data_IF_366903028747
#
_entry.id   IF_366903028747
#
_cell.length_a   1.000
_cell.length_b   1.000
_cell.length_c   1.000
_cell.angle_alpha   90.00
_cell.angle_beta   90.00
_cell.angle_gamma   90.00
#
_symmetry.space_group_name_H-M   'P 1'
#
loop_
_entity.id
_entity.type
_entity.pdbx_description
1 polymer ?
#
# COMPACT_ATOMS: atom_id res chain seq x y z
N UNK A 1 -6.70 -5.93 -8.62
CA UNK A 1 -7.18 -6.84 -8.28
C UNK A 1 -7.34 -7.76 -6.97
N UNK A 2 -7.43 -7.79 -6.18
CA UNK A 2 -7.76 -8.24 -4.83
C UNK A 2 -6.16 -9.63 -4.37
N UNK A 3 -6.13 -9.82 -3.66
CA UNK A 3 -5.04 -10.65 -2.78
C UNK A 3 -5.62 -12.08 -3.68
N UNK A 4 -7.16 -12.47 -2.90
CA UNK A 4 -7.22 -13.83 -3.31
C UNK A 4 -7.41 -13.91 -5.03
N UNK A 5 -7.63 -13.38 -5.66
CA UNK A 5 -7.97 -13.40 -7.08
C UNK A 5 -6.67 -13.12 -7.68
N UNK A 6 -5.49 -12.70 -6.88
CA UNK A 6 -4.25 -13.29 -7.79
C UNK A 6 -3.71 -14.56 -7.51
N UNK A 7 -3.78 -14.72 -6.04
CA UNK A 7 -3.33 -15.73 -5.66
C UNK A 7 -4.05 -16.97 -6.34
N UNK A 8 -5.67 -17.05 -6.67
CA UNK A 8 -6.02 -18.12 -7.42
C UNK A 8 -5.34 -17.93 -8.62
N UNK A 9 -5.41 -16.85 -9.66
CA UNK A 9 -4.61 -16.90 -10.88
C UNK A 9 -3.52 -18.21 -11.16
N UNK A 10 -2.57 -17.22 -10.09
CA UNK A 10 -1.61 -17.69 -9.76
C UNK A 10 -0.80 -19.35 -9.94
N UNK A 11 -2.30 -19.57 -9.18
CA UNK A 11 -2.79 -21.99 -9.31
C UNK A 11 -3.38 -21.71 -10.35
N UNK A 12 -3.84 -21.34 -11.31
CA UNK A 12 -5.01 -21.41 -12.75
C UNK A 12 -6.37 -21.27 -12.14
N UNK A 13 -6.37 -21.15 -11.51
CA UNK A 13 -7.74 -21.13 -10.83
C UNK A 13 -8.88 -19.77 -10.85
N UNK A 14 -10.16 -19.70 -10.80
CA UNK A 14 -11.05 -18.45 -10.29
C UNK A 14 -11.90 -19.05 -9.39
N UNK A 15 -12.04 -17.58 -8.81
CA UNK A 15 -13.65 -18.00 -7.58
C UNK A 15 -14.57 -18.34 -8.03
N UNK A 16 -15.10 -18.63 -9.47
CA UNK A 16 -15.80 -19.84 -9.98
C UNK A 16 -15.50 -21.60 -9.61
N UNK A 17 -14.27 -21.56 -10.04
CA UNK A 17 -14.16 -22.71 -9.52
C UNK A 17 -14.14 -23.05 -8.01
N UNK A 18 -13.83 -22.07 -7.23
CA UNK A 18 -14.35 -22.51 -5.59
C UNK A 18 -15.60 -22.75 -5.56
N UNK A 19 -15.83 -22.00 -6.01
CA UNK A 19 -17.80 -22.03 -6.43
C UNK A 19 -17.93 -23.53 -6.54
N UNK A 20 -17.56 -23.80 -7.26
CA UNK A 20 -17.99 -25.86 -8.53
C UNK A 20 -17.23 -26.11 -7.64
N UNK A 21 -16.27 -26.26 -6.87
CA UNK A 21 -15.97 -27.37 -6.25
C UNK A 21 -16.41 -27.33 -4.65
N UNK A 22 -16.82 -26.35 -4.05
CA UNK A 22 -17.10 -26.20 -2.29
C UNK A 22 -18.34 -25.91 -1.92
N UNK A 23 -19.45 -24.82 -2.87
CA UNK A 23 -19.93 -24.64 -2.91
C UNK A 23 -20.04 -22.86 -2.11
N UNK A 24 -18.70 -22.78 -1.87
CA UNK A 24 -18.57 -21.10 -1.37
C UNK A 24 -19.07 -20.29 -2.33
N UNK A 25 -20.06 -19.11 -1.90
CA UNK A 25 -20.21 -18.25 -2.78
C UNK A 25 -19.42 -17.15 -3.15
N UNK A 26 -19.36 -17.27 -4.40
CA UNK A 26 -18.36 -16.15 -4.99
C UNK A 26 -18.70 -14.59 -4.98
N UNK A 27 -20.22 -14.12 -3.72
CA UNK A 27 -20.39 -13.09 -3.10
C UNK A 27 -19.24 -12.97 -2.12
N UNK A 28 -18.90 -13.79 -0.80
CA UNK A 28 -18.05 -14.32 -0.09
C UNK A 28 -16.72 -14.38 -0.52
N UNK A 29 -16.58 -14.88 -1.53
CA UNK A 29 -14.93 -14.73 -1.61
C UNK A 29 -14.72 -13.36 -1.93
N UNK A 30 -15.48 -13.06 -3.21
CA UNK A 30 -15.59 -11.46 -2.97
C UNK A 30 -14.93 -10.48 -1.90
N UNK A 31 -16.38 -10.53 -0.88
CA UNK A 31 -15.92 -9.86 0.19
C UNK A 31 -15.04 -10.14 1.13
N UNK A 32 -13.92 -10.63 1.10
CA UNK A 32 -12.37 -10.95 1.59
C UNK A 32 -11.22 -10.82 1.04
N UNK A 33 -11.62 -10.39 -0.54
CA UNK A 33 -10.72 -10.43 -1.63
C UNK A 33 -9.73 -9.08 -1.23
N UNK A 34 -10.21 -8.08 -0.78
CA UNK A 34 -9.55 -6.64 -0.35
C UNK A 34 -9.15 -6.71 1.05
N UNK A 35 -9.14 -7.80 1.70
CA UNK A 35 -9.01 -7.64 3.38
C UNK A 35 -7.64 -8.62 3.17
N UNK A 36 -7.02 -8.46 4.47
CA UNK A 36 -5.82 -9.29 5.03
C UNK A 36 -6.35 -10.75 5.27
N UNK A 37 -5.25 -11.16 4.91
CA UNK A 37 -5.38 -12.95 5.43
C UNK A 37 -6.24 -13.22 6.30
N UNK A 38 -5.32 -12.71 7.52
CA UNK A 38 -5.45 -12.27 8.96
C UNK A 38 -7.62 -12.99 9.26
N UNK A 39 -8.23 -11.81 8.22
CA UNK A 39 -9.97 -12.29 8.20
C UNK A 39 -10.64 -13.24 7.58
N UNK A 40 -10.00 -13.79 7.02
CA UNK A 40 -10.12 -15.54 6.11
C UNK A 40 -10.94 -16.18 7.17
N UNK A 41 -12.06 -16.45 7.12
CA UNK A 41 -12.45 -17.31 7.93
C UNK A 41 -11.71 -18.74 7.71
N UNK A 42 -11.77 -19.82 8.80
CA UNK A 42 -11.41 -21.14 8.22
C UNK A 42 -11.99 -22.12 6.81
N UNK A 43 -13.27 -22.08 7.12
CA UNK A 43 -13.81 -22.34 5.84
C UNK A 43 -13.35 -21.88 4.79
N UNK A 44 -13.23 -20.69 4.49
CA UNK A 44 -12.90 -19.89 3.35
C UNK A 44 -11.19 -20.27 2.56
N UNK A 45 -10.36 -20.63 3.68
CA UNK A 45 -8.84 -21.32 3.78
C UNK A 45 -9.65 -22.88 3.21
N UNK A 46 -10.03 -23.36 4.00
CA UNK A 46 -10.58 -24.73 3.90
C UNK A 46 -11.01 -24.96 2.20
N UNK A 47 -11.92 -24.41 1.74
CA UNK A 47 -12.43 -24.08 0.43
C UNK A 47 -11.53 -23.86 -0.51
N UNK A 48 -10.49 -22.97 -0.50
CA UNK A 48 -9.50 -22.52 -1.72
C UNK A 48 -8.98 -24.05 -1.28
N UNK A 49 -8.19 -24.41 0.12
CA UNK A 49 -7.27 -25.61 0.10
C UNK A 49 -7.82 -27.15 -0.82
N UNK A 50 -8.91 -26.77 -0.57
CA UNK A 50 -9.82 -28.00 -1.66
C UNK A 50 -9.67 -27.98 -2.84
N UNK A 51 -10.13 -26.79 -3.22
CA UNK A 51 -10.06 -26.54 -4.72
C UNK A 51 -8.50 -26.20 -5.64
N UNK A 52 -7.31 -26.33 -4.75
CA UNK A 52 -5.91 -26.38 -4.90
C UNK A 52 -5.32 -27.53 -4.84
N UNK A 53 -6.34 -28.39 -4.61
CA UNK A 53 -5.30 -29.79 -3.84
C UNK A 53 -4.36 -29.63 -2.66
N UNK A 54 -4.24 -28.43 -1.74
CA UNK A 54 -3.00 -28.46 -1.30
C UNK A 54 -4.03 -28.22 0.21
N UNK A 55 -2.97 -28.49 1.12
CA UNK A 55 -2.87 -28.32 2.52
C UNK A 55 -2.97 -27.29 2.69
N UNK A 56 -4.42 -26.95 3.89
CA UNK A 56 -4.78 -25.58 4.66
C UNK A 56 -3.88 -24.68 5.23
N UNK A 57 -2.77 -25.28 5.51
CA UNK A 57 -1.13 -24.70 6.24
C UNK A 57 -0.45 -24.15 4.98
N UNK A 58 -0.49 -24.77 3.98
CA UNK A 58 0.15 -24.23 2.70
C UNK A 58 -0.52 -23.07 2.40
N UNK A 59 -1.46 -23.33 2.23
CA UNK A 59 -2.51 -22.16 1.66
C UNK A 59 -2.19 -21.20 2.43
N UNK A 60 -2.83 -21.25 3.92
CA UNK A 60 -2.29 -19.83 4.47
C UNK A 60 -0.81 -19.22 4.46
N UNK A 61 -0.12 -20.01 4.38
CA UNK A 61 1.27 -19.71 4.52
C UNK A 61 1.57 -18.88 2.89
N UNK A 62 1.12 -19.54 1.60
CA UNK A 62 1.49 -18.62 0.59
C UNK A 62 0.26 -17.31 0.49
N UNK A 63 -0.34 -17.41 1.44
CA UNK A 63 -1.79 -15.92 1.14
C UNK A 63 -0.75 -15.09 2.33
N UNK A 64 -0.30 -15.45 2.93
CA UNK A 64 0.42 -14.80 4.03
C UNK A 64 2.04 -14.34 3.42
N UNK A 65 2.83 -15.01 2.37
CA UNK A 65 3.67 -14.68 2.05
C UNK A 65 3.13 -13.79 0.91
N UNK A 66 2.14 -13.82 0.25
CA UNK A 66 1.67 -13.43 -1.14
C UNK A 66 1.24 -12.00 -0.50
N UNK A 67 0.50 -12.24 0.51
CA UNK A 67 0.03 -10.31 1.25
C UNK A 67 1.38 -9.57 1.75
N UNK A 68 2.51 -10.01 2.30
CA UNK A 68 3.65 -9.45 2.26
C UNK A 68 4.38 -9.13 0.97
N UNK A 69 3.99 -10.02 0.13
CA UNK A 69 4.66 -9.23 -1.08
C UNK A 69 4.05 -8.78 -2.28
N UNK A 70 2.42 -8.47 -1.72
CA UNK A 70 1.51 -7.51 -2.41
C UNK A 70 0.78 -6.52 -1.64
N UNK A 71 1.29 -5.81 -0.69
CA UNK A 71 0.59 -5.23 0.18
C UNK A 71 0.60 -3.70 -0.08
N UNK A 72 1.39 -3.51 -1.24
CA UNK A 72 1.32 -1.59 -1.45
C UNK A 72 0.89 -1.44 -2.71
N UNK A 73 0.40 -0.55 -2.79
CA UNK A 73 -0.17 0.62 -3.55
C UNK A 73 1.31 1.01 -4.01
N UNK A 74 1.49 1.18 -5.41
CA UNK A 74 3.08 1.72 -6.23
C UNK A 74 2.99 2.55 -6.61
N UNK A 75 3.40 3.99 -5.82
CA UNK A 75 2.77 4.99 -6.71
C UNK A 75 4.48 5.44 -7.36
N UNK A 76 4.20 5.65 -8.56
CA UNK A 76 5.25 5.74 -9.95
C UNK A 76 5.40 7.63 -10.18
N UNK A 77 4.47 8.14 -9.71
CA UNK A 77 3.87 9.70 -10.19
C UNK A 77 2.77 10.34 -9.19
N UNK A 78 2.76 11.63 -8.88
CA UNK A 78 1.07 12.03 -8.35
C UNK A 78 0.19 11.84 -8.84
N UNK A 79 -0.31 11.21 -9.84
CA UNK A 79 -1.60 10.76 -10.27
C UNK A 79 -1.74 9.30 -9.77
N UNK A 80 -0.75 8.29 -9.66
CA UNK A 80 -0.85 7.70 -8.94
C UNK A 80 -0.83 7.54 -7.70
N UNK A 81 -0.05 8.51 -7.08
CA UNK A 81 -0.74 8.81 -4.96
C UNK A 81 -1.87 9.55 -4.73
N UNK A 82 -2.73 10.09 -5.63
CA UNK A 82 -3.76 11.21 -5.64
C UNK A 82 -4.75 9.71 -5.84
N UNK A 83 -4.58 8.63 -6.61
CA UNK A 83 -5.58 7.28 -6.97
C UNK A 83 -5.24 6.95 -5.89
N UNK A 84 -4.44 6.46 -4.75
CA UNK A 84 -4.02 5.65 -3.88
C UNK A 84 -4.76 6.30 -2.87
N UNK A 85 -4.64 7.96 -2.82
CA UNK A 85 -5.28 8.02 -1.44
C UNK A 85 -7.09 8.11 -1.89
N UNK A 86 -7.68 7.83 -3.20
CA UNK A 86 -8.63 7.96 -3.53
C UNK A 86 -9.36 6.84 -2.90
N UNK A 87 -8.79 5.85 -3.04
CA UNK A 87 -8.76 4.30 -2.60
C UNK A 87 -8.47 3.92 -1.34
N UNK A 88 -8.47 4.60 -0.41
CA UNK A 88 -7.76 4.48 0.94
C UNK A 88 -6.86 3.98 1.07
N UNK A 89 -5.88 3.19 0.27
CA UNK A 89 -4.71 2.64 0.55
C UNK A 89 -4.17 2.35 1.32
N UNK A 90 -4.42 0.71 2.48
CA UNK A 90 -3.58 1.25 3.57
C UNK A 90 -1.91 1.33 4.07
N UNK A 91 -1.47 0.82 2.29
CA UNK A 91 0.25 1.45 2.50
C UNK A 91 0.32 1.46 0.55
N UNK A 92 1.18 2.78 0.49
CA UNK A 92 1.81 2.89 -0.81
C UNK A 92 3.11 3.18 -0.14
N UNK A 93 4.04 2.35 -1.39
CA UNK A 93 4.79 2.53 -1.91
C UNK A 93 5.48 3.86 -2.57
N UNK A 94 5.99 4.66 -2.67
CA UNK A 94 6.74 5.85 -3.23
C UNK A 94 7.97 4.82 -3.98
N UNK A 95 8.32 5.10 -5.74
CA UNK A 95 8.92 4.40 -6.07
C UNK A 95 9.53 5.01 -7.32
N UNK A 96 10.31 4.59 -7.83
CA UNK A 96 11.40 5.33 -9.42
C UNK A 96 11.69 6.54 -8.90
N UNK A 97 11.45 7.61 -10.55
CA UNK A 97 11.58 8.54 -10.60
C UNK A 97 10.92 9.42 -9.53
N UNK A 98 9.64 9.45 -9.05
CA UNK A 98 8.90 10.17 -8.28
C UNK A 98 9.98 10.33 -7.03
N UNK A 99 10.28 8.99 -6.43
CA UNK A 99 10.66 8.94 -4.98
C UNK A 99 11.84 9.94 -5.07
N UNK A 100 12.68 9.80 -6.93
CA UNK A 100 14.49 10.94 -6.67
C UNK A 100 13.71 12.26 -6.38
N UNK A 101 12.43 12.32 -6.97
CA UNK A 101 12.72 13.90 -6.88
C UNK A 101 12.48 14.48 -5.42
N UNK A 102 11.27 13.58 -4.90
CA UNK A 102 10.92 13.57 -2.96
C UNK A 102 12.59 13.92 -2.63
N UNK A 103 13.41 12.77 -3.27
CA UNK A 103 14.60 12.85 -2.00
C UNK A 103 15.57 14.11 -2.71
N UNK A 104 15.31 14.57 -3.89
CA UNK A 104 16.77 15.36 -4.54
C UNK A 104 15.94 16.95 -3.35
N UNK A 105 14.65 17.39 -3.67
CA UNK A 105 13.88 18.20 -2.91
C UNK A 105 13.76 18.30 -0.72
N UNK A 106 14.06 16.90 -0.59
CA UNK A 106 14.57 16.47 0.34
C UNK A 106 14.99 17.09 1.43
N UNK A 107 16.53 16.40 0.11
CA UNK A 107 17.89 16.90 0.62
C UNK A 107 18.45 18.09 0.05
N UNK A 108 17.63 18.90 -0.65
CA UNK A 108 17.69 20.77 -0.59
C UNK A 108 17.37 21.48 0.63
N UNK A 109 16.15 20.96 1.24
CA UNK A 109 15.56 21.56 2.83
C UNK A 109 16.51 21.18 3.47
N UNK A 110 17.22 20.02 3.82
CA UNK A 110 18.17 19.29 4.51
C UNK A 110 19.20 20.17 4.65
N UNK A 111 19.75 20.72 3.37
CA UNK A 111 20.72 21.98 3.77
C UNK A 111 20.64 22.96 3.68
N UNK A 112 18.86 23.58 4.02
CA UNK A 112 19.07 24.84 4.62
C UNK A 112 18.54 24.87 5.81
N UNK A 113 18.19 23.18 6.27
CA UNK A 113 17.59 23.39 7.93
C UNK A 113 18.92 22.75 8.09
N UNK A 114 19.77 22.12 7.80
CA UNK A 114 21.27 21.53 8.66
C UNK A 114 21.81 22.57 9.48
N UNK A 115 21.45 24.07 8.96
CA UNK A 115 22.13 25.08 9.34
C UNK A 115 21.86 25.61 10.54
N UNK A 116 20.28 25.13 10.90
CA UNK A 116 19.39 25.50 12.26
C UNK A 116 18.96 24.14 13.19
N UNK A 117 19.31 22.91 12.23
CA UNK A 117 17.97 21.77 12.75
C UNK A 117 18.85 20.30 13.39
N UNK A 118 20.05 20.28 14.18
CA UNK A 118 20.60 19.01 14.78
C UNK A 118 19.80 18.74 15.94
N UNK A 119 18.47 19.37 16.34
CA UNK A 119 17.81 19.35 17.44
C UNK A 119 16.46 18.44 17.22
N UNK A 120 15.85 17.76 15.91
CA UNK A 120 14.76 16.73 15.90
C UNK A 120 14.30 15.96 15.19
N UNK A 121 15.76 14.68 15.66
CA UNK A 121 15.12 13.54 15.71
C UNK A 121 14.89 12.99 14.59
N UNK A 122 14.32 11.76 14.73
CA UNK A 122 13.57 10.83 13.79
C UNK A 122 11.94 11.89 13.03
N UNK A 123 11.90 12.61 14.23
CA UNK A 123 10.28 13.37 13.61
C UNK A 123 10.81 14.59 12.64
N UNK A 124 11.78 14.92 12.79
CA UNK A 124 12.02 16.46 11.71
C UNK A 124 12.09 15.79 10.54
N UNK A 125 13.00 14.30 9.98
CA UNK A 125 12.72 14.09 9.03
C UNK A 125 11.55 13.65 8.33
N UNK A 126 10.74 12.58 8.94
CA UNK A 126 9.15 13.01 8.68
C UNK A 126 8.65 13.89 8.43
N UNK A 127 8.92 15.44 9.12
CA UNK A 127 8.13 16.89 8.39
C UNK A 127 8.43 17.14 7.23
N UNK A 128 10.54 16.65 7.14
CA UNK A 128 11.10 17.01 6.10
C UNK A 128 10.21 16.44 4.55
N UNK A 129 10.09 15.11 4.88
CA UNK A 129 9.59 14.40 3.95
C UNK A 129 7.90 14.68 3.55
N UNK A 130 7.74 15.01 4.47
CA UNK A 130 6.42 15.53 4.13
C UNK A 130 6.18 16.94 3.64
N UNK A 131 7.16 17.87 3.72
CA UNK A 131 6.86 19.15 3.20
C UNK A 131 7.63 18.71 1.34
N UNK A 132 8.35 17.79 1.39
CA UNK A 132 8.86 17.40 0.07
C UNK A 132 7.51 17.06 -1.24
N UNK A 133 7.00 15.62 -0.36
CA UNK A 133 5.76 15.37 -1.13
C UNK A 133 4.83 16.37 -1.38
N UNK A 134 4.85 17.68 -0.78
CA UNK A 134 3.41 18.64 -0.78
C UNK A 134 4.05 19.52 -1.57
N UNK A 135 5.85 19.96 -1.69
CA UNK A 135 6.01 20.85 -2.93
C UNK A 135 6.22 20.43 -3.78
N UNK A 136 6.68 18.94 -4.16
CA UNK A 136 6.17 18.00 -5.45
C UNK A 136 4.91 18.12 -6.17
N UNK A 137 3.71 17.62 -5.13
CA UNK A 137 2.79 18.20 -5.27
C UNK A 137 2.37 19.21 -6.13
N UNK A 138 2.62 20.07 -5.31
CA UNK A 138 2.56 21.82 -5.90
C UNK A 138 3.07 22.19 -7.33
N UNK A 139 4.22 21.36 -7.67
CA UNK A 139 4.86 21.57 -8.98
C UNK A 139 4.12 20.93 -9.96
N UNK A 140 3.53 19.79 -9.63
CA UNK A 140 3.20 18.46 -10.68
C UNK A 140 1.09 18.72 -10.58
N UNK A 141 0.68 20.12 -9.88
CA UNK A 141 -0.68 20.05 -9.81
C UNK A 141 -1.16 21.27 -10.24
N UNK A 142 -1.82 21.15 -11.63
CA UNK A 142 -2.22 22.57 -12.33
C UNK A 142 -3.84 22.73 -11.87
N UNK A 143 -4.01 21.89 -10.26
CA UNK A 143 -5.67 22.29 -9.86
C UNK A 143 -5.33 22.87 -8.30
N UNK A 144 -5.87 23.70 -7.62
CA UNK A 144 -5.80 23.83 -5.99
C UNK A 144 -6.57 22.57 -5.48
N UNK A 145 -7.56 22.47 -6.14
CA UNK A 145 -8.16 20.97 -5.64
C UNK A 145 -7.47 19.76 -5.58
N UNK A 146 -6.25 19.98 -6.23
CA UNK A 146 -6.04 18.41 -6.00
C UNK A 146 -4.45 18.60 -5.17
N UNK A 147 -4.40 19.71 -4.82
CA UNK A 147 -3.64 20.05 -3.80
C UNK A 147 -3.97 20.00 -2.32
N UNK A 148 -5.12 20.72 -2.27
CA UNK A 148 -6.12 20.47 -0.77
C UNK A 148 -6.07 18.80 -0.75
N UNK A 149 -6.50 18.23 -1.29
CA UNK A 149 -6.15 16.58 -1.21
C UNK A 149 -5.53 16.51 -1.17
N UNK A 150 -4.43 16.16 -1.35
CA UNK A 150 -3.19 15.58 -0.80
C UNK A 150 -2.99 15.92 0.64
N UNK A 151 -3.06 17.77 0.52
CA UNK A 151 -2.69 18.03 2.07
C UNK A 151 -2.99 17.55 3.16
N UNK A 152 -4.83 17.33 2.82
CA UNK A 152 -5.52 16.56 3.22
C UNK A 152 -5.17 15.14 3.44
N UNK A 153 -4.87 14.31 2.91
CA UNK A 153 -4.69 12.94 2.86
C UNK A 153 -3.60 12.68 3.52
N UNK A 154 -2.19 13.03 3.21
CA UNK A 154 -0.74 12.72 3.21
C UNK A 154 -0.99 12.92 4.94
N UNK A 155 -1.67 14.01 5.81
CA UNK A 155 -1.80 13.76 7.06
C UNK A 155 -2.34 12.33 7.66
N UNK A 156 -3.07 11.63 7.36
CA UNK A 156 -3.87 10.54 7.88
C UNK A 156 -2.68 9.12 7.44
N UNK A 157 -1.44 9.61 6.93
CA UNK A 157 -0.54 8.55 6.95
C UNK A 157 0.37 8.67 7.74
N UNK A 158 1.47 7.82 8.07
CA UNK A 158 3.19 8.05 8.51
C UNK A 158 3.64 7.92 7.45
N UNK A 159 4.90 8.57 7.02
CA UNK A 159 5.61 8.00 6.54
C UNK A 159 7.13 7.45 6.99
N UNK A 160 7.65 6.32 6.22
CA UNK A 160 9.12 5.90 6.71
C UNK A 160 9.47 5.18 5.68
N UNK A 161 10.72 5.61 5.40
CA UNK A 161 11.92 5.41 4.40
C UNK A 161 12.41 3.68 5.16
N UNK A 162 11.85 2.89 3.93
CA UNK A 162 12.22 1.45 3.78
C UNK A 162 13.77 1.15 3.26
N UNK A 163 14.03 2.00 2.06
CA UNK A 163 15.44 1.72 1.86
C UNK A 163 15.58 2.92 0.85
N UNK A 164 16.81 2.85 0.45
CA UNK A 164 17.18 3.77 -0.86
C UNK A 164 16.82 4.32 -2.10
N UNK A 165 15.79 3.73 -2.10
CA UNK A 165 14.82 3.56 -3.33
C UNK A 165 13.28 3.90 -3.19
N UNK A 166 12.35 3.17 -1.95
CA UNK A 166 11.00 3.28 -1.64
C UNK A 166 11.61 4.20 -0.55
N UNK A 167 9.63 4.90 -0.50
CA UNK A 167 9.07 5.50 0.75
C UNK A 167 7.93 5.01 0.77
N UNK A 168 7.99 4.56 2.33
CA UNK A 168 6.48 3.81 2.51
C UNK A 168 5.50 5.03 3.02
N UNK A 169 4.69 4.77 2.42
CA UNK A 169 3.20 5.74 3.54
C UNK A 169 2.08 4.71 4.03
N UNK A 170 1.68 4.59 5.41
CA UNK A 170 1.12 3.61 5.89
C UNK A 170 -0.02 4.27 6.79
N UNK A 171 -1.78 4.13 6.91
CA UNK A 171 -2.19 4.56 7.16
C UNK A 171 -2.43 4.67 9.02
N UNK A 172 -2.13 5.93 9.53
CA UNK A 172 -1.87 6.10 11.03
C UNK A 172 -2.94 4.83 11.69
N UNK A 173 -3.96 5.01 11.18
CA UNK A 173 -4.83 4.17 11.83
C UNK A 173 -4.73 2.58 12.25
N UNK A 174 -3.88 2.16 11.58
CA UNK A 174 -3.27 0.69 11.75
C UNK A 174 -1.99 0.60 12.66
N UNK A 175 -1.61 1.74 13.60
CA UNK A 175 -0.66 1.47 14.61
C UNK A 175 -1.44 1.32 16.03
N UNK A 176 -2.47 0.47 16.32
CA UNK A 176 -2.91 -0.09 17.17
C UNK A 176 -2.10 -1.14 18.20
#
# INVERSE_FOLDING_TARGET
MGLLDIYLQKNGKKRYDVFKETGTSQQQLASVNNKNVSSYSVKTIQAIAKTLEKSEGTVLEELLQLEQENPYFEAFNIEDLLLAFKNKENYIVIKGEYKKEIDKFAESQLSETATLGLQLGSEGIVTILTEAILQIANLFSDKDAEQKKIESQIRKYKINRINENELLLYLRQLDY
#
